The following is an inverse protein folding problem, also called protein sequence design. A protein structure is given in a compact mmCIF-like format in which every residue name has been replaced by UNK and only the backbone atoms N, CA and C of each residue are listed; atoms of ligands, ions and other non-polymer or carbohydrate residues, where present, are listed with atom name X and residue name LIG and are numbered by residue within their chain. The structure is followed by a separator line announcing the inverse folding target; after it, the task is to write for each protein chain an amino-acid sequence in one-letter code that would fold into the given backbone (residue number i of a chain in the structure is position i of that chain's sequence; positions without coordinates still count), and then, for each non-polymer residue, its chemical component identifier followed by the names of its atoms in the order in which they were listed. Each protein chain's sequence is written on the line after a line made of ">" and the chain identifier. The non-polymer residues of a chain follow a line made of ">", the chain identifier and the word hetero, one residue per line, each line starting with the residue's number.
data_IF_193564685492
#
_entry.id   IF_193564685492
#
_cell.length_a   1.000
_cell.length_b   1.000
_cell.length_c   1.000
_cell.angle_alpha   90.00
_cell.angle_beta   90.00
_cell.angle_gamma   90.00
#
_symmetry.space_group_name_H-M   'P 1'
#
loop_
_entity.id
_entity.type
_entity.pdbx_description
1 polymer ?
#
# COMPACT_ATOMS: atom_id res chain seq x y z
N UNK A 1 34.09 0.01 -38.30
CA UNK A 1 33.13 -0.41 -37.20
C UNK A 1 33.08 -0.09 -35.97
N UNK A 2 33.98 0.43 -34.95
CA UNK A 2 34.09 0.89 -33.74
C UNK A 2 33.03 2.26 -34.00
N UNK A 3 33.44 3.03 -34.63
CA UNK A 3 32.52 4.41 -34.30
C UNK A 3 31.11 4.64 -34.50
N UNK A 4 30.56 3.53 -35.17
CA UNK A 4 29.29 3.12 -35.99
C UNK A 4 28.95 2.32 -34.43
N UNK A 5 29.50 1.34 -34.02
CA UNK A 5 28.63 0.60 -32.93
C UNK A 5 28.60 1.45 -31.54
N UNK A 6 30.14 2.24 -31.50
CA UNK A 6 29.65 3.57 -29.99
C UNK A 6 28.48 4.51 -29.90
N UNK A 7 28.34 5.25 -31.59
CA UNK A 7 27.15 6.04 -31.84
C UNK A 7 25.76 5.01 -32.05
N UNK A 8 25.79 3.84 -32.41
CA UNK A 8 24.80 2.78 -31.77
C UNK A 8 23.88 2.81 -30.84
N UNK A 9 25.44 2.20 -29.52
CA UNK A 9 24.76 2.26 -28.69
C UNK A 9 24.85 3.91 -27.77
N UNK A 10 25.13 4.53 -27.75
CA UNK A 10 24.58 5.91 -27.56
C UNK A 10 23.09 6.20 -27.60
N UNK A 11 22.68 6.40 -29.11
CA UNK A 11 21.55 6.24 -29.34
C UNK A 11 20.65 4.59 -28.68
N UNK A 12 20.51 4.59 -28.35
CA UNK A 12 19.66 3.14 -27.65
C UNK A 12 19.84 3.16 -26.26
N UNK A 13 20.87 4.31 -25.37
CA UNK A 13 21.11 4.51 -24.47
C UNK A 13 19.79 5.80 -24.34
N UNK A 14 20.14 6.41 -24.66
CA UNK A 14 19.39 7.62 -24.58
C UNK A 14 17.56 6.96 -25.20
N UNK A 15 17.45 5.95 -26.18
CA UNK A 15 16.00 5.74 -26.27
C UNK A 15 15.55 4.91 -24.79
N UNK A 16 16.55 4.43 -24.63
CA UNK A 16 16.02 3.32 -23.14
C UNK A 16 16.04 4.60 -21.88
N UNK A 17 16.65 5.38 -21.67
CA UNK A 17 16.30 6.15 -20.49
C UNK A 17 14.74 7.07 -21.04
N UNK A 18 14.82 7.48 -22.56
CA UNK A 18 13.10 8.01 -22.45
C UNK A 18 12.03 7.17 -22.34
N UNK A 19 12.51 6.01 -22.76
CA UNK A 19 11.44 5.00 -22.92
C UNK A 19 10.89 4.79 -21.14
N UNK A 20 12.08 4.29 -20.12
CA UNK A 20 12.07 3.96 -18.79
C UNK A 20 11.35 5.53 -18.19
N UNK A 21 11.61 6.65 -18.50
CA UNK A 21 11.38 7.74 -17.83
C UNK A 21 9.44 7.65 -18.15
N UNK A 22 9.26 7.52 -19.73
CA UNK A 22 7.96 7.60 -19.92
C UNK A 22 6.98 6.61 -19.33
N UNK A 23 7.62 5.29 -19.08
CA UNK A 23 6.93 4.39 -18.71
C UNK A 23 6.73 4.51 -17.30
N UNK A 24 7.45 5.19 -16.43
CA UNK A 24 7.41 5.47 -14.86
C UNK A 24 6.42 6.76 -14.56
N UNK A 25 6.39 7.52 -15.45
CA UNK A 25 5.34 8.82 -15.81
C UNK A 25 4.17 8.02 -15.87
N UNK A 26 3.81 7.65 -16.91
CA UNK A 26 2.72 6.70 -17.13
C UNK A 26 2.28 5.85 -15.82
N UNK A 27 3.03 4.60 -15.36
CA UNK A 27 2.34 3.78 -14.46
C UNK A 27 2.26 4.63 -13.15
N UNK A 28 2.61 5.15 -13.11
CA UNK A 28 2.58 6.52 -11.18
C UNK A 28 1.48 7.79 -11.76
N UNK A 29 1.15 7.83 -12.96
CA UNK A 29 0.37 9.03 -13.47
C UNK A 29 -1.24 9.15 -12.26
N UNK A 30 -1.72 7.53 -11.83
CA UNK A 30 -2.69 7.65 -10.59
C UNK A 30 -2.25 7.26 -8.86
N UNK A 31 -0.50 7.33 -8.70
CA UNK A 31 -0.42 6.74 -7.62
C UNK A 31 -0.09 7.89 -6.43
N UNK A 32 -0.61 7.72 -5.62
CA UNK A 32 -1.16 8.68 -4.04
C UNK A 32 0.38 8.50 -3.34
N UNK A 33 0.59 9.43 -2.54
CA UNK A 33 1.76 8.57 -1.14
C UNK A 33 0.62 8.32 -0.71
N UNK A 34 1.06 7.09 0.26
CA UNK A 34 0.71 6.47 0.91
C UNK A 34 1.60 6.63 2.73
N UNK A 35 0.59 7.38 3.87
CA UNK A 35 1.31 7.11 4.29
C UNK A 35 -0.12 6.80 5.68
N UNK A 36 1.15 6.02 7.13
CA UNK A 36 0.39 5.21 8.03
C UNK A 36 1.00 5.78 9.57
N UNK A 37 -0.24 5.94 10.19
CA UNK A 37 0.38 6.62 11.89
C UNK A 37 0.62 5.11 12.65
N UNK A 38 1.48 5.26 13.50
CA UNK A 38 1.78 3.90 14.71
C UNK A 38 0.36 4.06 15.15
N UNK A 39 -0.29 2.59 15.43
CA UNK A 39 -1.52 2.43 15.82
C UNK A 39 -2.35 2.27 14.63
N UNK A 40 -2.42 2.37 13.73
CA UNK A 40 -3.05 2.21 12.60
C UNK A 40 -3.36 0.92 12.50
N UNK A 41 -4.73 0.93 12.04
CA UNK A 41 -4.85 -0.70 11.50
C UNK A 41 -5.11 -0.87 9.76
N UNK A 42 -3.78 -1.75 9.65
CA UNK A 42 -3.42 -2.33 8.14
C UNK A 42 -3.85 -3.97 7.48
N UNK A 43 -4.21 -4.02 6.63
CA UNK A 43 -3.96 -5.21 5.84
C UNK A 43 -3.16 -5.03 5.07
N UNK A 44 -1.91 -7.12 4.90
CA UNK A 44 -0.81 -6.66 4.46
C UNK A 44 -0.85 -7.73 3.28
N UNK A 45 -0.42 -7.61 2.42
CA UNK A 45 -0.01 -8.22 0.87
C UNK A 45 1.09 -9.62 1.43
N UNK A 46 0.20 -10.77 1.61
CA UNK A 46 1.23 -11.48 2.26
C UNK A 46 1.04 -12.86 0.71
N UNK A 47 2.49 -13.16 0.47
CA UNK A 47 2.90 -14.69 -0.21
C UNK A 47 2.56 -15.62 0.72
N UNK A 48 1.92 -17.06 0.23
CA UNK A 48 2.32 -18.18 0.90
C UNK A 48 3.53 -18.75 0.45
N UNK A 49 4.28 -18.77 0.90
CA UNK A 49 5.24 -19.59 1.15
C UNK A 49 5.38 -20.97 0.24
N UNK A 50 4.53 -21.59 0.35
CA UNK A 50 4.35 -22.54 -0.83
C UNK A 50 4.18 -22.38 -2.16
N UNK A 51 3.47 -20.94 -2.43
CA UNK A 51 3.55 -20.48 -3.86
C UNK A 51 3.34 -19.27 -4.22
N UNK A 52 4.18 -18.72 -4.59
CA UNK A 52 4.71 -17.11 -4.66
C UNK A 52 3.44 -16.53 -5.88
N UNK A 53 2.32 -17.22 -6.55
CA UNK A 53 1.38 -16.46 -7.14
C UNK A 53 0.53 -16.57 -6.56
N UNK A 54 0.43 -17.04 -4.80
CA UNK A 54 -1.15 -17.17 -4.30
C UNK A 54 -0.31 -15.89 -3.32
N UNK A 55 -0.49 -14.91 -3.58
CA UNK A 55 -0.82 -13.55 -2.70
C UNK A 55 -2.00 -13.38 -2.08
N UNK A 56 -2.51 -13.08 -0.95
CA UNK A 56 -3.24 -12.67 -0.37
C UNK A 56 -3.41 -11.39 1.03
N UNK A 57 -4.45 -10.72 0.78
CA UNK A 57 -4.10 -8.88 1.57
C UNK A 57 -5.19 -10.17 3.10
N UNK A 58 -3.68 -10.29 4.04
CA UNK A 58 -4.10 -10.83 5.15
C UNK A 58 -3.74 -9.54 6.64
N UNK A 59 -5.46 -9.57 7.27
CA UNK A 59 -5.07 -8.40 8.65
C UNK A 59 -6.27 -8.69 9.37
N UNK A 60 -6.87 -7.67 10.57
CA UNK A 60 -5.67 -6.30 10.16
C UNK A 60 -4.45 -6.91 11.03
N UNK A 61 -3.81 -6.00 10.53
CA UNK A 61 -2.48 -5.74 11.89
C UNK A 61 -2.11 -4.39 11.84
N UNK A 62 -1.07 -4.00 13.15
CA UNK A 62 -1.07 -2.74 13.43
C UNK A 62 0.45 -2.12 13.12
N UNK A 63 0.54 -0.88 12.88
CA UNK A 63 1.97 -0.08 12.76
C UNK A 63 2.07 -0.01 13.67
N UNK A 64 3.77 -0.88 13.43
CA UNK A 64 4.61 -0.63 15.36
C UNK A 64 5.57 0.42 14.80
N UNK A 65 6.20 0.58 13.65
CA UNK A 65 6.70 1.72 13.73
C UNK A 65 7.17 1.97 11.91
N UNK A 66 7.53 3.25 11.44
CA UNK A 66 7.93 3.78 10.41
C UNK A 66 9.23 3.55 10.45
N UNK A 67 9.62 3.14 9.17
CA UNK A 67 11.00 2.89 8.73
C UNK A 67 10.90 4.13 7.07
N UNK A 68 11.87 4.73 7.13
CA UNK A 68 11.65 5.62 5.93
C UNK A 68 12.53 5.22 4.90
N UNK A 69 12.65 5.62 3.19
CA UNK A 69 11.63 6.47 3.50
C UNK A 69 10.34 5.76 2.93
N UNK A 70 9.64 4.16 2.57
CA UNK A 70 8.97 4.18 2.14
C UNK A 70 8.16 2.48 3.23
N UNK A 71 8.64 2.30 4.22
CA UNK A 71 8.59 0.84 4.80
C UNK A 71 8.12 0.85 6.05
N UNK A 72 7.25 0.37 6.33
CA UNK A 72 6.81 0.11 7.33
C UNK A 72 6.97 -1.32 8.63
N UNK A 73 7.48 -1.63 9.86
CA UNK A 73 6.78 -2.64 10.55
C UNK A 73 5.43 -2.91 11.15
N UNK A 74 4.77 -3.70 10.85
CA UNK A 74 3.75 -4.17 11.41
C UNK A 74 3.64 -5.31 11.74
N UNK A 75 2.67 -5.67 12.93
CA UNK A 75 2.52 -6.59 14.18
C UNK A 75 1.51 -7.01 13.21
N UNK A 76 1.37 -8.25 13.29
CA UNK A 76 0.11 -9.32 12.94
C UNK A 76 -0.68 -9.53 13.77
N UNK A 77 -1.97 -10.20 13.79
CA UNK A 77 -2.15 -10.60 15.28
C UNK A 77 -1.72 -11.92 16.21
N UNK A 78 -0.99 -12.69 14.85
CA UNK A 78 -0.08 -14.30 15.43
C UNK A 78 0.93 -13.40 15.90
N UNK A 79 0.78 -12.15 16.69
CA UNK A 79 2.71 -11.52 17.05
C UNK A 79 3.89 -11.58 15.81
N UNK A 80 3.58 -12.15 15.00
CA UNK A 80 4.78 -11.75 13.85
C UNK A 80 4.94 -10.46 13.88
N UNK A 81 5.87 -9.54 13.38
CA UNK A 81 6.28 -9.05 13.05
C UNK A 81 7.17 -8.36 11.78
N UNK A 82 6.68 -7.96 10.68
CA UNK A 82 6.94 -8.10 9.32
C UNK A 82 7.14 -6.70 8.72
N UNK A 83 8.41 -6.21 8.37
CA UNK A 83 8.75 -5.25 7.27
C UNK A 83 8.68 -5.05 5.85
N UNK A 84 7.68 -4.29 5.74
CA UNK A 84 7.12 -4.19 4.38
C UNK A 84 7.07 -2.69 3.81
N UNK A 85 7.03 -3.21 2.29
CA UNK A 85 7.34 -1.87 1.75
C UNK A 85 5.69 -1.62 1.70
N UNK A 86 5.11 0.21 1.71
CA UNK A 86 3.98 0.82 1.57
C UNK A 86 3.21 0.16 0.36
N UNK A 87 4.20 -0.12 -0.78
CA UNK A 87 2.64 -0.55 -1.41
C UNK A 87 1.74 -1.72 -1.62
N UNK A 88 2.65 -2.47 -0.44
CA UNK A 88 2.00 -3.89 0.56
C UNK A 88 1.24 -3.77 1.34
N UNK A 89 0.63 -2.12 1.73
CA UNK A 89 0.06 -2.31 2.45
C UNK A 89 -1.27 -1.58 1.98
N UNK A 90 -2.92 -1.50 2.80
CA UNK A 90 -3.61 -1.17 2.59
C UNK A 90 -4.26 -0.34 4.61
N UNK A 91 -5.17 0.66 4.06
CA UNK A 91 -6.15 0.91 5.08
C UNK A 91 -6.66 -0.15 5.46
N UNK A 92 -7.07 -0.82 6.87
CA UNK A 92 -8.29 -1.80 7.16
C UNK A 92 -9.32 -1.04 7.55
N UNK A 93 -10.61 -1.33 6.96
CA UNK A 93 -11.69 -0.70 7.11
C UNK A 93 -12.84 -1.71 8.12
N UNK A 94 -12.83 -1.46 9.09
CA UNK A 94 -13.46 -2.23 9.94
C UNK A 94 -14.88 -2.81 9.33
N UNK A 95 -15.63 -4.00 8.79
CA UNK A 95 -17.37 -4.30 8.57
C UNK A 95 -18.09 -3.80 9.47
N UNK A 96 -18.94 -2.55 8.92
CA UNK A 96 -20.13 -2.70 9.69
C UNK A 96 -20.75 -3.83 10.32
N UNK A 97 -20.91 -4.35 11.82
CA UNK A 97 -21.47 -5.86 11.69
C UNK A 97 -23.01 -5.05 12.31
N UNK A 98 -23.30 -3.91 13.06
CA UNK A 98 -24.59 -3.31 12.67
C UNK A 98 -24.70 -2.12 12.25
N UNK A 99 -26.01 -1.34 11.71
CA UNK A 99 -26.33 -0.16 11.81
C UNK A 99 -26.95 0.41 12.89
N UNK A 100 -26.64 1.56 13.52
CA UNK A 100 -27.43 1.76 14.39
C UNK A 100 -28.10 3.26 13.90
N UNK A 101 -29.76 2.83 14.13
CA UNK A 101 -30.63 4.34 13.90
C UNK A 101 -30.32 5.27 14.68
N UNK A 102 -30.04 6.45 15.33
CA UNK A 102 -30.18 7.28 15.74
C UNK A 102 -31.24 8.31 15.51
N UNK A 103 -32.09 8.47 16.28
CA UNK A 103 -33.38 9.15 16.62
C UNK A 103 -32.87 10.77 17.58
N UNK A 104 -34.21 11.79 17.09
CA UNK A 104 -33.59 13.21 17.76
C UNK A 104 -33.48 12.98 19.19
N UNK A 105 -34.31 11.74 19.30
CA UNK A 105 -34.60 11.97 21.34
C UNK A 105 -33.40 11.00 22.01
N UNK A 106 -32.01 10.73 21.24
CA UNK A 106 -31.28 9.54 21.73
C UNK A 106 -30.33 10.76 22.44
N UNK A 107 -29.72 10.84 23.60
CA UNK A 107 -28.48 11.29 23.92
C UNK A 107 -27.43 11.15 24.08
N UNK A 108 -26.99 9.87 24.26
CA UNK A 108 -26.39 8.80 24.51
C UNK A 108 -26.13 7.90 24.07
N UNK A 109 -24.64 7.89 22.94
CA UNK A 109 -23.95 6.99 21.77
C UNK A 109 -22.88 6.74 21.57
N UNK A 110 -22.10 7.18 21.83
CA UNK A 110 -20.67 7.35 21.97
C UNK A 110 -20.11 7.83 20.56
N UNK A 111 -18.98 7.24 19.90
CA UNK A 111 -18.41 8.10 18.94
C UNK A 111 -19.11 7.66 18.02
N UNK A 112 -19.56 8.38 16.90
CA UNK A 112 -20.24 7.89 15.63
C UNK A 112 -18.89 8.01 14.86
N UNK A 113 -18.87 6.92 14.13
CA UNK A 113 -18.34 6.67 12.65
C UNK A 113 -19.11 6.37 11.87
N UNK A 114 -19.09 7.30 10.67
CA UNK A 114 -20.04 7.28 9.29
C UNK A 114 -19.43 6.26 8.95
N UNK A 115 -20.34 5.33 7.83
CA UNK A 115 -19.98 4.17 7.21
C UNK A 115 -19.62 4.92 5.85
N UNK A 116 -18.32 4.76 5.59
CA UNK A 116 -17.99 4.88 4.07
C UNK A 116 -18.84 4.91 3.11
N UNK A 117 -18.73 5.71 2.20
CA UNK A 117 -19.81 6.05 0.64
C UNK A 117 -19.47 5.47 0.22
N UNK A 118 -20.34 4.39 -0.45
CA UNK A 118 -20.22 3.56 -1.29
C UNK A 118 -19.45 4.04 -2.53
#
# INVERSE_FOLDING_TARGET
>A
MKIKMEKAAESASLTAAQKQKSYGDYFNKRSSVKNFSIGEQVVLLITDSSNKIYARWTGPGEIILHHPPHSYKVKLPDRTVRHVHVNKIRKYHPRALAVGVIFEDDHEFGEIHPTPNL
#
